data_IF_248151902221
#
_entry.id   IF_248151902221
#
_cell.length_a   1.000
_cell.length_b   1.000
_cell.length_c   1.000
_cell.angle_alpha   90.00
_cell.angle_beta   90.00
_cell.angle_gamma   90.00
#
_symmetry.space_group_name_H-M   'P 1'
#
loop_
_entity.id
_entity.type
_entity.pdbx_description
1 polymer ?
#
# COMPACT_ATOMS: atom_id res chain seq x y z
N UNK A 1 14.11 5.37 -18.77
CA UNK A 1 12.58 4.82 -19.28
C UNK A 1 12.66 3.39 -18.21
N UNK A 2 11.19 3.50 -17.88
CA UNK A 2 10.41 2.98 -17.31
C UNK A 2 10.60 1.50 -17.82
N UNK A 3 10.16 0.16 -17.42
CA UNK A 3 10.20 -0.79 -18.21
C UNK A 3 9.58 -1.69 -17.26
N UNK A 4 8.43 -2.41 -17.71
CA UNK A 4 7.47 -3.61 -17.33
C UNK A 4 8.10 -4.69 -18.41
N UNK A 5 7.72 -5.83 -16.92
CA UNK A 5 7.77 -7.47 -17.64
C UNK A 5 6.50 -7.98 -17.47
N UNK A 6 5.74 -8.31 -18.61
CA UNK A 6 4.69 -8.43 -19.16
C UNK A 6 4.52 -9.81 -18.88
N UNK A 7 4.80 -10.97 -18.61
CA UNK A 7 4.43 -12.25 -19.08
C UNK A 7 2.90 -12.92 -20.07
N UNK A 8 2.42 -12.13 -20.35
CA UNK A 8 1.15 -12.36 -20.74
C UNK A 8 1.66 -11.75 -22.29
N UNK A 9 2.29 -11.05 -22.33
CA UNK A 9 3.11 -10.27 -24.13
C UNK A 9 4.18 -10.92 -24.41
N UNK A 10 4.10 -12.58 -24.43
CA UNK A 10 5.55 -12.93 -25.05
C UNK A 10 6.90 -13.38 -24.51
N UNK A 11 8.06 -12.96 -24.78
CA UNK A 11 9.24 -12.77 -24.06
C UNK A 11 9.76 -11.62 -23.59
N UNK A 12 8.76 -10.27 -24.15
CA UNK A 12 10.29 -9.05 -24.15
C UNK A 12 9.60 -8.31 -22.68
N UNK A 13 10.56 -7.70 -22.27
CA UNK A 13 10.72 -6.80 -21.60
C UNK A 13 10.43 -5.52 -23.00
N UNK A 14 9.18 -4.34 -22.11
CA UNK A 14 9.03 -3.38 -23.24
C UNK A 14 9.46 -1.97 -22.74
N UNK A 15 10.23 -1.21 -23.45
CA UNK A 15 10.27 0.31 -23.20
C UNK A 15 9.26 0.74 -23.25
N UNK A 16 9.02 1.38 -22.50
CA UNK A 16 7.87 2.54 -22.45
C UNK A 16 8.14 3.95 -21.89
N UNK A 17 6.79 4.82 -22.16
CA UNK A 17 6.96 6.36 -21.56
C UNK A 17 6.48 5.92 -19.81
N UNK A 18 6.61 7.27 -19.48
CA UNK A 18 6.58 6.90 -17.79
C UNK A 18 4.54 7.33 -17.67
N UNK A 19 3.79 7.81 -18.98
CA UNK A 19 2.76 7.56 -19.46
C UNK A 19 1.62 6.61 -19.64
N UNK A 20 2.84 6.05 -20.06
CA UNK A 20 2.11 4.28 -20.81
C UNK A 20 2.29 3.29 -19.81
N UNK A 21 3.72 3.40 -19.12
CA UNK A 21 3.83 2.45 -17.89
C UNK A 21 2.88 2.60 -16.87
N UNK A 22 2.31 3.77 -16.34
CA UNK A 22 1.87 3.94 -14.93
C UNK A 22 0.11 4.17 -15.57
N UNK A 23 -0.35 3.82 -17.01
CA UNK A 23 -1.41 3.98 -17.81
C UNK A 23 -2.54 3.28 -16.76
N UNK A 24 -2.37 2.16 -16.51
CA UNK A 24 -3.40 0.93 -15.51
C UNK A 24 -3.19 1.57 -14.07
N UNK A 25 -2.85 2.24 -13.41
CA UNK A 25 -2.69 2.45 -11.92
C UNK A 25 -3.94 3.41 -11.59
N UNK A 26 -4.48 3.22 -10.53
CA UNK A 26 -5.19 4.25 -9.87
C UNK A 26 -4.87 5.51 -9.16
N UNK A 27 -5.58 6.18 -8.66
CA UNK A 27 -5.30 7.14 -7.54
C UNK A 27 -5.64 6.49 -6.31
N UNK A 28 -4.82 6.90 -5.13
CA UNK A 28 -5.28 6.40 -4.29
C UNK A 28 -5.96 7.75 -3.57
N UNK A 29 -7.18 7.77 -2.55
CA UNK A 29 -7.57 8.94 -2.30
C UNK A 29 -7.23 9.08 -0.83
N UNK A 30 -6.45 7.91 -0.18
CA UNK A 30 -5.84 8.23 1.03
C UNK A 30 -4.61 8.32 0.83
N UNK A 31 -3.98 8.44 -0.45
CA UNK A 31 -2.48 9.35 -0.52
C UNK A 31 -2.81 10.14 -1.70
N UNK A 32 -3.41 11.34 -1.37
CA UNK A 32 -4.13 12.33 -2.15
C UNK A 32 -3.09 12.97 -3.49
N UNK A 33 -1.68 13.21 -2.47
CA UNK A 33 -0.96 14.41 -3.00
C UNK A 33 0.41 13.77 -3.19
N UNK A 34 1.47 14.45 -3.58
CA UNK A 34 2.79 13.95 -3.65
C UNK A 34 3.13 14.63 -2.47
N UNK A 35 4.47 14.15 -1.53
CA UNK A 35 4.87 14.47 -0.44
C UNK A 35 6.43 14.92 -0.82
N UNK A 36 6.65 15.15 -1.94
CA UNK A 36 7.82 16.07 -2.39
C UNK A 36 7.43 17.69 -1.97
N UNK A 37 8.55 18.30 -1.63
CA UNK A 37 8.41 19.53 -0.69
C UNK A 37 7.91 20.48 -1.74
N UNK A 38 8.35 20.68 -3.03
CA UNK A 38 8.35 21.74 -3.93
C UNK A 38 7.27 21.32 -4.87
N UNK A 39 6.81 20.21 -4.98
CA UNK A 39 5.79 19.61 -5.60
C UNK A 39 4.09 20.04 -5.39
N UNK A 40 3.65 19.13 -4.76
CA UNK A 40 2.25 19.25 -4.09
C UNK A 40 0.87 18.50 -4.74
N UNK A 41 1.78 17.82 -6.35
CA UNK A 41 0.60 17.98 -7.19
C UNK A 41 -0.09 16.82 -6.73
N UNK A 42 -1.30 16.77 -7.24
CA UNK A 42 -2.63 15.63 -7.10
C UNK A 42 -2.71 14.52 -8.25
N UNK A 43 -1.99 15.17 -9.01
CA UNK A 43 -2.07 14.23 -10.42
C UNK A 43 -0.60 12.82 -9.99
N UNK A 44 -1.24 11.83 -9.40
CA UNK A 44 -0.43 10.53 -8.35
C UNK A 44 -0.98 9.50 -9.21
N UNK A 45 -0.31 8.35 -9.38
CA UNK A 45 -0.98 6.81 -9.79
C UNK A 45 0.04 6.20 -8.47
N UNK A 46 -1.17 5.21 -8.19
CA UNK A 46 -0.70 4.26 -7.10
C UNK A 46 -0.30 3.10 -7.80
N UNK A 47 1.29 3.03 -7.04
CA UNK A 47 2.64 1.87 -7.97
C UNK A 47 2.23 -0.04 -6.92
N UNK A 48 1.93 0.77 -5.87
CA UNK A 48 1.83 -0.35 -4.88
C UNK A 48 0.77 -0.22 -3.51
N UNK A 49 -0.13 -1.15 -3.37
CA UNK A 49 -0.80 -1.10 -2.15
C UNK A 49 -0.97 -2.33 -1.30
N UNK A 50 -0.84 -2.03 -0.04
CA UNK A 50 -1.23 -3.17 0.47
C UNK A 50 -2.33 -2.63 1.83
N UNK A 51 -3.11 -3.47 2.14
CA UNK A 51 -4.19 -3.24 3.24
C UNK A 51 -4.41 -4.31 3.69
N UNK A 52 -4.50 -4.09 5.31
CA UNK A 52 -4.55 -5.51 6.06
C UNK A 52 -6.04 -4.92 6.92
N UNK A 53 -7.53 -5.29 7.56
CA UNK A 53 -8.04 -4.85 8.17
C UNK A 53 -8.18 -6.24 9.14
N UNK A 54 -8.02 -6.18 10.73
CA UNK A 54 -8.16 -7.25 11.75
C UNK A 54 -9.18 -6.48 12.68
N UNK A 55 -10.31 -6.77 13.49
CA UNK A 55 -11.17 -6.63 14.29
C UNK A 55 -11.88 -5.10 14.73
N UNK A 56 -11.38 -4.47 13.02
CA UNK A 56 -12.20 -3.07 13.31
C UNK A 56 -10.55 -2.39 13.25
N UNK A 57 -9.81 -2.68 13.38
CA UNK A 57 -8.60 -2.15 13.17
C UNK A 57 -7.70 -2.35 11.52
N UNK A 58 -6.85 -1.35 11.31
CA UNK A 58 -6.63 -1.19 9.96
C UNK A 58 -5.24 -0.88 9.93
N UNK A 59 -3.96 -1.40 8.96
CA UNK A 59 -2.87 -1.26 8.37
C UNK A 59 -2.71 -1.29 6.57
N UNK A 60 -2.00 -0.27 6.62
CA UNK A 60 -1.66 -0.22 4.87
C UNK A 60 -0.54 0.70 5.06
N UNK A 61 -0.04 0.50 3.67
CA UNK A 61 0.59 1.26 3.04
C UNK A 61 0.67 1.01 1.19
N UNK A 62 1.37 2.17 1.17
CA UNK A 62 1.01 2.77 -0.43
C UNK A 62 1.96 2.94 -1.08
N UNK A 63 2.92 2.67 -2.29
CA UNK A 63 3.26 3.93 -3.31
C UNK A 63 3.04 4.74 -4.19
N UNK A 64 3.18 6.05 -4.21
CA UNK A 64 2.87 6.61 -5.04
C UNK A 64 3.74 6.98 -6.06
N UNK A 65 3.74 7.29 -7.40
CA UNK A 65 4.35 7.71 -8.58
C UNK A 65 3.61 9.30 -8.70
N UNK A 66 4.01 10.59 -8.77
CA UNK A 66 3.73 11.62 -9.32
C UNK A 66 4.10 11.81 -10.33
N UNK A 67 3.42 12.26 -10.86
CA UNK A 67 3.07 12.24 -12.76
C UNK A 67 3.56 13.44 -13.02
N UNK A 68 3.92 14.76 -12.36
CA UNK A 68 4.44 16.00 -11.95
C UNK A 68 5.78 16.30 -12.58
N UNK A 69 6.10 15.45 -10.91
CA UNK A 69 7.87 15.50 -10.74
C UNK A 69 8.19 14.26 -10.93
N UNK A 70 7.65 13.47 -11.24
CA UNK A 70 8.10 11.64 -11.43
C UNK A 70 8.88 10.93 -10.09
N UNK A 71 8.39 11.68 -8.87
CA UNK A 71 9.13 11.23 -7.69
C UNK A 71 8.35 10.34 -7.34
N UNK A 72 8.69 8.85 -7.01
CA UNK A 72 7.94 8.38 -6.04
C UNK A 72 7.81 8.80 -4.28
N UNK A 73 6.89 8.76 -3.71
CA UNK A 73 6.47 8.73 -2.33
C UNK A 73 5.69 7.27 -1.75
N UNK A 74 6.11 7.26 -0.50
CA UNK A 74 5.70 6.17 0.55
C UNK A 74 4.96 6.46 1.51
N UNK A 75 4.01 6.21 1.57
CA UNK A 75 3.12 6.35 3.12
C UNK A 75 2.43 4.98 3.77
N UNK A 76 2.34 5.02 4.85
CA UNK A 76 1.91 3.55 5.60
C UNK A 76 0.95 4.31 7.08
N UNK A 77 0.26 3.85 7.51
CA UNK A 77 -0.18 3.53 8.43
C UNK A 77 -0.96 2.46 9.49
N UNK A 78 -0.73 2.84 10.79
CA UNK A 78 -0.70 1.14 11.58
C UNK A 78 -1.24 1.31 12.44
N UNK A 79 -2.95 1.24 12.90
CA UNK A 79 -3.82 1.21 14.26
C UNK A 79 -2.67 1.35 15.64
N UNK A 80 -1.87 1.66 16.41
CA UNK A 80 -1.27 1.57 17.13
C UNK A 80 -1.47 0.73 18.10
N UNK A 81 -2.68 -0.51 18.38
CA UNK A 81 -3.04 -1.55 18.77
C UNK A 81 -3.71 -2.84 17.91
N UNK A 82 -3.09 -2.60 16.55
CA UNK A 82 -3.12 -3.16 15.24
C UNK A 82 -2.33 -4.79 15.91
N UNK A 83 -3.49 -5.80 15.89
CA UNK A 83 -3.59 -7.11 16.08
C UNK A 83 -3.59 -7.98 14.93
N UNK A 84 -2.67 -8.47 15.15
CA UNK A 84 -2.82 -10.11 13.86
C UNK A 84 -3.58 -11.36 14.47
N UNK A 85 -4.22 -11.72 13.38
CA UNK A 85 -5.13 -13.05 13.81
C UNK A 85 -4.92 -13.85 15.21
N UNK A 86 -2.95 -14.24 14.64
CA UNK A 86 -2.58 -14.96 15.59
C UNK A 86 -2.62 -14.34 17.36
N UNK A 87 -1.99 -13.04 17.63
CA UNK A 87 -1.69 -12.22 18.33
C UNK A 87 -2.78 -11.91 19.26
N UNK A 88 -4.19 -11.81 18.87
CA UNK A 88 -5.47 -11.97 19.50
C UNK A 88 -6.22 -13.18 19.59
N UNK A 89 -5.85 -14.31 19.53
CA UNK A 89 -6.37 -15.84 19.29
C UNK A 89 -5.64 -15.78 20.75
N UNK A 90 -3.87 -15.49 20.71
CA UNK A 90 -3.38 -15.87 22.02
C UNK A 90 -3.64 -15.20 22.77
N UNK A 91 -4.06 -14.08 23.39
CA UNK A 91 -4.78 -12.62 24.16
C UNK A 91 -6.07 -13.67 24.31
N UNK A 92 -6.67 -13.64 23.79
CA UNK A 92 -8.06 -14.35 24.27
C UNK A 92 -8.28 -15.48 24.82
N UNK A 93 -7.56 -16.60 24.21
CA UNK A 93 -7.34 -18.02 25.16
C UNK A 93 -6.50 -17.98 26.49
N UNK A 94 -5.82 -16.92 26.74
CA UNK A 94 -4.82 -16.28 27.90
C UNK A 94 -6.20 -15.83 28.67
N UNK A 95 -6.73 -15.11 28.15
CA UNK A 95 -7.72 -14.48 28.78
C UNK A 95 -9.00 -15.20 29.27
N UNK A 96 -9.19 -16.61 28.51
CA UNK A 96 -9.97 -17.78 29.27
C UNK A 96 -9.66 -19.00 30.00
N UNK A 97 -8.63 -18.74 29.70
CA UNK A 97 -7.47 -20.00 30.76
C UNK A 97 -7.41 -19.00 32.21
N UNK A 98 -7.58 -17.89 32.39
CA UNK A 98 -6.65 -16.75 33.48
C UNK A 98 -8.71 -16.78 34.38
N UNK A 99 -10.09 -17.11 33.32
CA UNK A 99 -11.08 -16.90 34.39
C UNK A 99 -11.78 -18.30 34.85
N UNK A 100 -11.25 -19.36 33.72
CA UNK A 100 -12.22 -21.17 33.97
C UNK A 100 -11.38 -21.59 34.64
N UNK A 101 -10.20 -21.18 35.76
CA UNK A 101 -9.88 -22.29 36.61
C UNK A 101 -10.77 -21.94 38.22
N UNK A 102 -11.75 -22.54 38.22
CA UNK A 102 -12.60 -22.92 39.49
C UNK A 102 -13.38 -24.52 39.20
#
# INVERSE_FOLDING_TARGET
DPVEINPSIGSGYKVMSVAEWSSRWKRNEDFPTCLAEDCGSTDTREHYFTQTWCRGKRVWASESLCMACHRFSWRSYRDPDFKTPEQYEKELWEGVAATGGR
#
